data_IF_861226924102
#
_entry.id   IF_861226924102
#
_cell.length_a   1.000
_cell.length_b   1.000
_cell.length_c   1.000
_cell.angle_alpha   90.00
_cell.angle_beta   90.00
_cell.angle_gamma   90.00
#
_symmetry.space_group_name_H-M   'P 1'
#
loop_
_entity.id
_entity.type
_entity.pdbx_description
1 polymer ?
#
# COMPACT_ATOMS: atom_id res chain seq x y z
N UNK A 1 -0.15 4.64 -31.02
CA UNK A 1 0.74 4.10 -29.68
C UNK A 1 -0.18 5.02 -28.67
N UNK A 2 -0.66 4.26 -27.87
CA UNK A 2 -1.68 4.53 -27.07
C UNK A 2 -0.58 4.92 -25.63
N UNK A 3 -0.48 6.01 -25.71
CA UNK A 3 0.08 6.38 -23.78
C UNK A 3 -1.10 6.24 -22.96
N UNK A 4 -0.98 5.41 -21.80
CA UNK A 4 -1.50 5.36 -20.98
C UNK A 4 -1.54 6.76 -19.92
N UNK A 5 -2.02 8.07 -20.24
CA UNK A 5 -2.32 9.11 -20.04
C UNK A 5 -2.90 8.98 -18.59
N UNK A 6 -2.78 8.90 -17.17
CA UNK A 6 -3.96 8.76 -15.97
C UNK A 6 -4.06 10.43 -15.63
N UNK A 7 -5.00 10.58 -16.08
CA UNK A 7 -6.22 12.05 -15.62
C UNK A 7 -5.79 12.36 -14.13
N UNK A 8 -5.52 12.44 -13.76
CA UNK A 8 -5.46 13.29 -11.98
C UNK A 8 -5.82 14.90 -11.77
N UNK A 9 -7.70 14.87 -11.33
CA UNK A 9 -8.13 15.86 -10.94
C UNK A 9 -8.38 16.11 -9.94
N UNK A 10 -7.74 18.30 -9.71
CA UNK A 10 -7.58 18.47 -8.26
C UNK A 10 -9.03 19.98 -8.70
N UNK A 11 -9.40 19.80 -7.64
CA UNK A 11 -10.36 21.08 -7.59
C UNK A 11 -9.55 21.91 -6.93
N UNK A 12 -9.80 22.97 -7.92
CA UNK A 12 -9.18 24.57 -7.29
C UNK A 12 -10.50 25.17 -7.77
N UNK A 13 -10.99 26.25 -7.00
CA UNK A 13 -12.74 27.16 -7.10
C UNK A 13 -13.59 26.84 -7.93
N UNK A 14 -13.78 25.36 -8.14
CA UNK A 14 -14.82 25.01 -8.61
C UNK A 14 -15.07 24.30 -9.91
N UNK A 15 -13.87 24.65 -10.30
CA UNK A 15 -13.23 24.60 -12.07
C UNK A 15 -12.62 22.97 -11.93
N UNK A 16 -12.86 22.27 -13.21
CA UNK A 16 -12.23 21.03 -13.28
C UNK A 16 -10.98 21.68 -14.39
N UNK A 17 -9.45 21.89 -13.78
CA UNK A 17 -8.23 22.30 -14.56
C UNK A 17 -7.15 20.56 -14.63
N UNK A 18 -7.18 20.49 -15.95
CA UNK A 18 -6.28 18.99 -16.44
C UNK A 18 -5.01 19.63 -15.67
N UNK A 19 -4.17 19.10 -14.86
CA UNK A 19 -3.11 19.15 -14.23
C UNK A 19 -2.31 17.98 -15.21
N UNK A 20 -1.27 17.98 -15.54
CA UNK A 20 -0.37 17.18 -16.63
C UNK A 20 0.99 17.51 -15.72
N UNK A 21 0.89 16.22 -14.74
CA UNK A 21 2.02 15.81 -14.44
C UNK A 21 3.12 14.70 -14.76
N UNK A 22 4.18 15.72 -15.49
CA UNK A 22 5.29 14.99 -16.29
C UNK A 22 6.68 14.75 -15.47
N UNK A 23 6.79 15.38 -14.31
CA UNK A 23 8.01 15.63 -13.49
C UNK A 23 7.84 14.38 -12.30
N UNK A 24 8.53 13.56 -12.85
CA UNK A 24 9.16 12.31 -11.83
C UNK A 24 8.76 13.40 -10.40
N UNK A 25 8.34 13.17 -9.42
CA UNK A 25 8.44 13.31 -8.08
C UNK A 25 10.05 13.50 -7.75
N UNK A 26 10.42 13.98 -6.66
CA UNK A 26 11.73 14.00 -5.69
C UNK A 26 11.34 13.11 -4.64
N UNK A 27 9.80 12.58 -4.36
CA UNK A 27 9.39 12.17 -3.07
C UNK A 27 10.14 10.81 -2.22
N UNK A 28 10.51 9.72 -3.92
CA UNK A 28 10.79 8.05 -3.80
C UNK A 28 12.45 8.66 -3.53
N UNK A 29 13.08 9.62 -3.39
CA UNK A 29 14.44 10.35 -2.58
C UNK A 29 14.50 10.33 -1.09
N UNK A 30 13.30 10.96 -1.09
CA UNK A 30 13.62 10.99 0.69
C UNK A 30 12.91 9.77 1.30
N UNK A 31 12.09 9.22 0.75
CA UNK A 31 11.50 7.73 1.12
C UNK A 31 12.80 7.09 1.73
N UNK A 32 13.92 7.21 1.03
CA UNK A 32 15.15 6.14 1.28
C UNK A 32 16.08 6.46 2.30
N UNK A 33 16.17 7.95 2.62
CA UNK A 33 16.44 8.38 3.96
C UNK A 33 15.63 8.67 5.24
N UNK A 34 14.47 8.41 4.84
CA UNK A 34 13.21 8.61 6.17
C UNK A 34 13.16 6.89 6.82
N UNK A 35 13.25 5.97 5.79
CA UNK A 35 13.28 4.70 6.28
C UNK A 35 14.51 3.61 7.49
N UNK A 36 15.40 4.50 6.64
CA UNK A 36 16.96 5.13 7.81
C UNK A 36 16.95 4.94 8.91
N UNK A 37 16.13 6.40 9.01
CA UNK A 37 15.71 6.68 10.29
C UNK A 37 14.88 6.15 11.29
N UNK A 38 14.18 5.30 10.87
CA UNK A 38 12.95 4.21 11.66
C UNK A 38 13.53 2.84 12.33
N UNK A 39 14.76 2.41 11.67
CA UNK A 39 15.45 1.44 12.37
C UNK A 39 16.85 1.87 13.03
N UNK A 40 16.90 3.03 13.29
CA UNK A 40 18.10 3.16 14.53
C UNK A 40 17.67 3.15 16.24
N UNK A 41 16.87 3.15 16.27
CA UNK A 41 15.90 2.38 17.72
C UNK A 41 16.60 0.88 17.78
N UNK A 42 16.89 0.27 16.79
CA UNK A 42 17.11 -1.20 16.71
C UNK A 42 18.56 -1.67 16.71
N UNK A 43 18.84 -1.15 17.28
CA UNK A 43 20.49 -1.36 17.55
C UNK A 43 21.29 -2.82 16.85
N UNK A 44 22.11 -2.51 16.23
CA UNK A 44 23.14 -3.64 15.30
C UNK A 44 24.22 -2.84 14.32
N UNK A 45 25.39 -2.36 15.44
CA UNK A 45 26.25 -1.17 14.58
C UNK A 45 27.22 -1.57 13.61
N UNK A 46 27.12 -2.64 13.17
CA UNK A 46 27.62 -3.41 11.97
C UNK A 46 26.96 -3.94 10.45
N UNK A 47 25.74 -3.32 9.74
CA UNK A 47 25.54 -3.79 9.20
C UNK A 47 25.38 -2.43 7.67
N UNK A 48 26.25 -2.73 7.14
CA UNK A 48 25.85 -1.98 5.62
C UNK A 48 25.33 -1.16 5.27
N UNK A 49 25.31 -0.10 4.74
CA UNK A 49 24.37 0.23 4.00
C UNK A 49 23.28 -0.49 2.52
N UNK A 50 24.11 -1.06 2.20
CA UNK A 50 23.34 -1.91 1.19
C UNK A 50 22.64 -2.72 1.29
N UNK A 51 23.08 -3.75 2.77
CA UNK A 51 22.29 -4.68 3.41
C UNK A 51 20.44 -4.28 3.82
N UNK A 52 20.88 -2.93 4.79
CA UNK A 52 19.78 -2.26 5.19
C UNK A 52 18.63 -1.89 4.04
N UNK A 53 19.44 -1.23 2.81
CA UNK A 53 18.46 -0.95 1.72
C UNK A 53 17.61 -1.91 1.30
N UNK A 54 18.62 -3.38 0.91
CA UNK A 54 17.59 -4.49 0.35
C UNK A 54 17.00 -5.36 1.42
N UNK A 55 16.92 -4.93 2.73
CA UNK A 55 16.19 -5.39 4.00
C UNK A 55 14.59 -5.06 3.74
N UNK A 56 14.72 -3.32 3.63
CA UNK A 56 13.87 -2.58 3.58
C UNK A 56 13.05 -2.65 2.40
N UNK A 57 13.44 -2.75 1.26
CA UNK A 57 13.04 -3.45 -0.24
C UNK A 57 12.34 -4.71 0.16
N UNK A 58 12.80 -5.37 1.01
CA UNK A 58 12.28 -7.11 1.21
C UNK A 58 10.55 -6.79 2.50
N UNK A 59 10.83 -5.45 3.48
CA UNK A 59 9.65 -5.21 4.08
C UNK A 59 8.53 -4.85 3.50
N UNK A 60 9.39 -4.05 2.29
CA UNK A 60 8.27 -2.96 1.74
C UNK A 60 7.86 -3.89 0.98
N UNK A 61 8.24 -5.29 0.13
CA UNK A 61 7.21 -5.75 -0.42
C UNK A 61 6.08 -6.69 0.01
N UNK A 62 6.60 -7.38 1.18
CA UNK A 62 6.09 -8.38 1.88
C UNK A 62 4.88 -7.55 3.17
N UNK A 63 4.82 -6.46 3.83
CA UNK A 63 4.49 -6.18 4.54
C UNK A 63 3.31 -4.96 4.14
N UNK A 64 4.06 -4.59 3.07
CA UNK A 64 2.89 -3.21 2.90
C UNK A 64 1.99 -3.34 1.51
N UNK A 65 0.86 -3.31 1.96
CA UNK A 65 -0.04 -3.81 1.29
C UNK A 65 0.24 -4.75 0.08
N UNK A 66 0.15 -6.16 0.33
CA UNK A 66 0.71 -7.33 -0.55
C UNK A 66 -0.15 -7.29 -1.87
N UNK A 67 -1.69 -6.72 -1.77
CA UNK A 67 -2.68 -7.24 -2.51
C UNK A 67 -2.59 -5.95 -3.55
N UNK A 68 -1.44 -5.09 -3.72
CA UNK A 68 -1.67 -3.94 -4.76
C UNK A 68 -0.24 -4.40 -5.74
N UNK A 69 0.25 -5.47 -5.59
CA UNK A 69 1.57 -5.65 -6.14
C UNK A 69 2.79 -5.69 -5.51
N UNK A 70 3.49 -5.91 -6.90
CA UNK A 70 5.42 -5.58 -6.00
C UNK A 70 5.63 -4.15 -6.37
N UNK A 71 5.31 -3.85 -7.47
CA UNK A 71 5.37 -2.39 -8.07
C UNK A 71 5.64 -1.32 -7.00
N UNK A 72 6.58 -0.58 -6.61
CA UNK A 72 6.65 0.38 -5.32
C UNK A 72 5.80 1.83 -6.06
N UNK A 73 5.97 1.94 -6.81
CA UNK A 73 4.61 3.73 -7.52
C UNK A 73 3.96 3.50 -7.44
N UNK A 74 2.94 1.83 -7.67
CA UNK A 74 1.52 1.58 -7.37
C UNK A 74 1.04 1.86 -5.86
N UNK A 75 1.88 0.73 -5.03
CA UNK A 75 1.63 0.93 -3.62
C UNK A 75 1.68 2.86 -3.00
N UNK A 76 3.06 3.70 -3.90
CA UNK A 76 2.64 4.79 -3.14
C UNK A 76 1.47 5.56 -4.04
N UNK A 77 1.22 5.54 -4.89
CA UNK A 77 -0.50 5.71 -5.60
C UNK A 77 -1.23 5.21 -4.48
N UNK A 78 -1.44 4.31 -4.38
CA UNK A 78 -2.78 3.84 -3.48
C UNK A 78 -2.94 4.36 -1.82
N UNK A 79 -1.44 4.63 -1.54
CA UNK A 79 -1.41 5.24 0.05
C UNK A 79 -1.94 6.73 -0.21
N UNK A 80 -1.32 7.59 -1.20
CA UNK A 80 -1.71 8.59 -1.22
C UNK A 80 -2.93 8.80 -1.79
N UNK A 81 -3.99 7.68 -2.15
CA UNK A 81 -5.33 7.45 -2.85
C UNK A 81 -5.88 7.90 -1.01
N UNK A 82 -5.29 6.64 0.02
CA UNK A 82 -5.91 6.44 1.23
C UNK A 82 -6.10 8.20 1.85
N UNK A 83 -5.05 8.43 1.86
CA UNK A 83 -5.09 9.57 2.45
C UNK A 83 -5.72 11.06 1.94
N UNK A 84 -6.00 10.73 0.53
CA UNK A 84 -6.64 11.61 0.02
C UNK A 84 -8.26 11.44 0.36
N UNK A 85 -9.02 10.16 0.64
CA UNK A 85 -9.86 10.20 0.89
C UNK A 85 -10.49 10.07 2.61
N UNK A 86 -9.29 10.22 3.35
CA UNK A 86 -9.09 10.81 4.69
C UNK A 86 -9.53 12.37 4.87
N UNK A 87 -8.62 12.71 3.96
CA UNK A 87 -8.80 14.59 4.08
C UNK A 87 -10.14 15.21 2.98
N UNK A 88 -10.70 14.24 2.58
CA UNK A 88 -11.95 14.07 1.97
C UNK A 88 -13.14 14.14 2.93
N UNK A 89 -12.81 13.01 4.06
CA UNK A 89 -13.78 12.64 5.08
C UNK A 89 -13.82 13.69 5.94
N UNK A 90 -12.42 14.07 6.86
CA UNK A 90 -12.47 15.26 7.75
C UNK A 90 -13.02 16.39 7.77
N UNK A 91 -12.96 16.61 6.08
CA UNK A 91 -13.34 18.26 5.51
C UNK A 91 -14.72 18.39 5.53
N UNK A 92 -15.93 16.65 5.17
CA UNK A 92 -17.26 16.91 5.55
C UNK A 92 -17.66 16.79 3.70
N UNK A 93 -16.56 16.88 3.01
CA UNK A 93 -16.65 16.83 1.74
C UNK A 93 -17.47 15.01 1.08
N UNK A 94 -17.39 14.52 1.62
CA UNK A 94 -17.31 12.76 1.68
C UNK A 94 -17.81 12.36 2.97
N UNK A 95 -19.59 11.48 2.43
CA UNK A 95 -20.18 11.59 3.79
C UNK A 95 -18.88 9.91 4.05
N UNK A 96 -19.24 10.02 5.30
CA UNK A 96 -18.69 8.73 6.33
C UNK A 96 -19.15 7.63 6.30
N UNK A 97 -18.02 6.34 6.22
CA UNK A 97 -18.46 5.07 5.79
C UNK A 97 -18.78 4.57 7.26
N UNK A 98 -20.40 3.99 6.20
CA UNK A 98 -21.26 3.34 7.66
C UNK A 98 -20.50 1.54 7.83
N UNK A 99 -19.72 1.67 8.92
CA UNK A 99 -19.19 0.43 9.87
C UNK A 99 -20.18 -0.71 9.10
N UNK A 100 -21.80 -0.61 9.60
CA UNK A 100 -22.72 -1.71 9.77
C UNK A 100 -22.88 -2.33 8.03
N UNK A 101 -22.71 -1.33 7.42
CA UNK A 101 -22.67 -1.79 6.03
C UNK A 101 -22.40 -2.90 5.21
N UNK A 102 -23.18 -3.55 4.94
CA UNK A 102 -23.91 -5.16 4.91
C UNK A 102 -22.32 -5.43 3.39
N UNK A 103 -22.10 -4.60 2.70
CA UNK A 103 -22.08 -4.81 1.46
C UNK A 103 -20.41 -4.38 1.67
N UNK A 104 -19.70 -3.87 3.13
CA UNK A 104 -18.36 -3.98 3.01
C UNK A 104 -17.65 -5.25 4.03
N UNK A 105 -18.87 -5.99 4.17
CA UNK A 105 -18.89 -6.88 5.09
C UNK A 105 -18.49 -8.77 4.46
N UNK A 106 -17.71 -9.18 4.28
CA UNK A 106 -17.08 -10.47 3.27
C UNK A 106 -17.78 -11.67 4.27
N UNK A 107 -19.09 -12.21 3.64
CA UNK A 107 -19.24 -13.33 4.05
C UNK A 107 -18.20 -14.70 3.81
N UNK A 108 -17.52 -15.54 4.58
CA UNK A 108 -16.86 -16.45 3.93
C UNK A 108 -17.66 -17.96 4.26
N UNK A 109 -17.71 -18.34 3.28
CA UNK A 109 -18.92 -19.82 3.62
C UNK A 109 -18.00 -21.43 3.46
N UNK A 110 -18.99 -22.04 4.39
CA UNK A 110 -17.67 -23.09 4.74
C UNK A 110 -16.91 -23.91 3.95
N UNK A 111 -17.26 -23.56 2.55
CA UNK A 111 -15.91 -24.54 1.29
C UNK A 111 -14.85 -23.57 1.28
N UNK A 112 -14.85 -22.42 2.01
CA UNK A 112 -13.69 -21.66 1.34
C UNK A 112 -13.21 -21.68 3.20
N UNK A 113 -13.46 -21.82 4.60
CA UNK A 113 -12.96 -22.20 6.00
C UNK A 113 -12.73 -23.53 5.71
N UNK A 114 -12.99 -23.82 5.49
CA UNK A 114 -12.67 -25.71 4.80
C UNK A 114 -11.16 -25.91 4.54
N UNK A 115 -11.17 -25.32 2.90
CA UNK A 115 -10.20 -25.19 2.04
C UNK A 115 -8.63 -24.08 2.16
N UNK A 116 -8.61 -23.35 4.06
CA UNK A 116 -8.13 -22.43 4.12
C UNK A 116 -7.47 -23.20 5.17
N UNK A 117 -8.34 -23.92 6.09
CA UNK A 117 -7.65 -24.77 7.14
C UNK A 117 -6.91 -26.37 6.63
N UNK A 118 -7.61 -26.43 5.74
CA UNK A 118 -7.22 -27.90 5.21
C UNK A 118 -5.59 -27.35 4.32
N UNK A 119 -5.21 -26.32 3.75
CA UNK A 119 -4.39 -25.97 3.41
C UNK A 119 -3.21 -25.69 4.51
N UNK A 120 -3.66 -25.19 5.58
CA UNK A 120 -2.65 -24.85 6.86
C UNK A 120 -2.07 -26.37 7.37
N UNK A 121 -3.10 -27.25 7.48
CA UNK A 121 -2.21 -28.56 8.26
C UNK A 121 -1.89 -29.38 7.17
N UNK A 122 -2.05 -29.48 5.64
CA UNK A 122 -1.34 -29.52 4.62
C UNK A 122 0.43 -29.48 4.52
N UNK A 123 0.39 -28.00 4.61
CA UNK A 123 1.50 -27.64 4.68
C UNK A 123 2.08 -27.84 6.05
N UNK A 124 2.16 -28.09 6.81
CA UNK A 124 2.24 -28.70 8.47
C UNK A 124 2.97 -30.21 8.08
N UNK A 125 2.03 -30.74 7.56
CA UNK A 125 2.69 -32.44 6.98
C UNK A 125 3.43 -32.47 6.24
N UNK A 126 3.88 -31.54 5.21
CA UNK A 126 4.19 -31.28 4.09
C UNK A 126 5.81 -31.05 4.96
N UNK A 127 6.16 -30.27 5.60
CA UNK A 127 7.30 -30.22 6.31
C UNK A 127 7.53 -30.96 7.75
N UNK A 128 6.95 -32.06 8.15
CA UNK A 128 7.22 -32.42 9.04
C UNK A 128 7.86 -33.94 8.31
N UNK A 129 7.21 -34.08 7.16
CA UNK A 129 7.44 -35.10 6.27
C UNK A 129 9.20 -34.98 5.40
#
# INVERSE_FOLDING_TARGET
MATNTVYVFSMKDGQRIPYISSKKLPLFRALDEAFVVQKQESKSPGVTKDKRIKYTNGILQKEMLPHVGVSETKKAYFLGFMVHRLLLASLGRRELDDRHHYGNKRLDLTGLLLAFLFRGLFKNLMKEV
#
